data_IF_010166234380
#
_entry.id   IF_010166234380
#
_cell.length_a   1.000
_cell.length_b   1.000
_cell.length_c   1.000
_cell.angle_alpha   90.00
_cell.angle_beta   90.00
_cell.angle_gamma   90.00
#
_symmetry.space_group_name_H-M   'P 1'
#
loop_
_entity.id
_entity.type
_entity.pdbx_description
1 polymer ?
#
# COMPACT_ATOMS: atom_id res chain seq x y z
N UNK A 1 -49.52 6.87 0.29
CA UNK A 1 -48.69 7.36 -0.69
C UNK A 1 -47.35 8.27 -0.42
N UNK A 2 -47.74 8.52 0.99
CA UNK A 2 -45.76 8.97 1.18
C UNK A 2 -44.99 8.38 1.04
N UNK A 3 -45.10 6.80 1.38
CA UNK A 3 -44.10 6.36 1.18
C UNK A 3 -43.39 6.00 -0.04
N UNK A 4 -44.17 5.89 -0.97
CA UNK A 4 -44.15 5.70 -2.65
C UNK A 4 -43.31 6.87 -3.09
N UNK A 5 -43.96 8.16 -2.65
CA UNK A 5 -43.32 9.47 -3.10
C UNK A 5 -41.89 9.56 -2.84
N UNK A 6 -41.56 9.25 -1.43
CA UNK A 6 -39.85 8.81 -1.17
C UNK A 6 -39.14 8.16 -1.73
N UNK A 7 -39.83 6.45 -1.53
CA UNK A 7 -38.85 5.95 -2.78
C UNK A 7 -38.77 6.22 -3.82
N UNK A 8 -39.69 7.33 -5.04
CA UNK A 8 -39.48 7.48 -6.12
C UNK A 8 -38.47 9.10 -5.59
N UNK A 9 -38.26 9.58 -4.81
CA UNK A 9 -37.37 10.66 -4.27
C UNK A 9 -35.87 10.04 -4.62
N UNK A 10 -36.02 9.27 -3.78
CA UNK A 10 -34.50 8.50 -3.42
C UNK A 10 -33.99 7.94 -4.46
N UNK A 11 -34.81 7.47 -5.45
CA UNK A 11 -34.26 6.57 -6.35
C UNK A 11 -33.84 7.77 -7.54
N UNK A 12 -34.47 9.03 -7.24
CA UNK A 12 -33.68 9.83 -8.67
C UNK A 12 -32.52 10.48 -8.02
N UNK A 13 -32.69 11.11 -6.85
CA UNK A 13 -31.40 11.51 -6.45
C UNK A 13 -30.27 10.29 -6.05
N UNK A 14 -30.55 9.38 -5.82
CA UNK A 14 -29.53 8.26 -6.18
C UNK A 14 -29.52 7.41 -7.68
N UNK A 15 -30.13 7.94 -8.50
CA UNK A 15 -29.21 8.28 -10.19
C UNK A 15 -28.69 9.29 -10.19
N UNK A 16 -28.88 10.46 -9.96
CA UNK A 16 -28.26 11.96 -9.94
C UNK A 16 -26.71 11.86 -9.09
N UNK A 17 -26.61 10.84 -7.83
CA UNK A 17 -25.40 10.87 -7.38
C UNK A 17 -24.30 9.37 -7.78
N UNK A 18 -24.72 8.35 -8.79
CA UNK A 18 -24.35 7.48 -8.72
C UNK A 18 -23.68 7.42 -9.74
N UNK A 19 -22.40 7.35 -9.69
CA UNK A 19 -21.30 7.47 -10.85
C UNK A 19 -21.88 6.46 -12.14
N UNK A 20 -21.57 6.98 -13.30
CA UNK A 20 -21.52 6.29 -14.53
C UNK A 20 -21.21 4.59 -14.84
N UNK A 21 -19.82 4.48 -14.01
CA UNK A 21 -18.78 3.44 -13.64
C UNK A 21 -19.87 2.56 -13.14
N UNK A 22 -20.40 3.17 -11.60
CA UNK A 22 -20.73 2.18 -10.73
C UNK A 22 -22.33 1.29 -11.57
N UNK A 23 -23.22 2.37 -11.98
CA UNK A 23 -24.14 2.30 -12.88
C UNK A 23 -23.77 1.10 -14.37
N UNK A 24 -22.62 1.28 -14.85
CA UNK A 24 -22.34 0.07 -15.93
C UNK A 24 -21.67 -1.21 -15.11
N UNK A 25 -21.72 -1.07 -14.15
CA UNK A 25 -20.51 -2.43 -13.43
C UNK A 25 -22.21 -3.36 -12.86
N UNK A 26 -22.94 -2.66 -12.06
CA UNK A 26 -24.65 -2.86 -11.76
C UNK A 26 -25.88 -3.69 -13.42
N UNK A 27 -25.29 -3.08 -14.29
CA UNK A 27 -26.09 -3.75 -15.21
C UNK A 27 -25.65 -4.31 -16.30
N UNK A 28 -24.10 -4.39 -15.50
CA UNK A 28 -23.38 -5.39 -16.81
C UNK A 28 -23.52 -7.08 -15.71
N UNK A 29 -23.06 -7.09 -14.25
CA UNK A 29 -23.32 -7.82 -13.52
C UNK A 29 -24.98 -7.92 -13.51
N UNK A 30 -25.90 -7.59 -13.87
CA UNK A 30 -27.25 -7.81 -13.86
C UNK A 30 -27.50 -8.63 -14.96
N UNK A 31 -26.77 -8.14 -16.28
CA UNK A 31 -27.59 -8.86 -17.50
C UNK A 31 -26.36 -10.21 -18.07
N UNK A 32 -25.57 -10.40 -17.40
CA UNK A 32 -24.90 -11.47 -16.81
C UNK A 32 -25.25 -12.56 -15.91
N UNK A 33 -26.38 -12.08 -15.43
CA UNK A 33 -26.90 -13.44 -14.26
C UNK A 33 -26.46 -13.78 -13.06
N UNK A 34 -25.70 -13.16 -13.19
CA UNK A 34 -24.44 -13.00 -11.95
C UNK A 34 -24.86 -12.25 -10.27
N UNK A 35 -26.13 -11.74 -10.63
CA UNK A 35 -26.51 -10.38 -9.53
C UNK A 35 -27.64 -11.74 -8.78
N UNK A 36 -26.70 -12.20 -7.37
CA UNK A 36 -27.64 -12.44 -6.07
C UNK A 36 -27.60 -11.31 -5.17
N UNK A 37 -28.70 -11.15 -5.05
CA UNK A 37 -29.85 -10.21 -3.97
C UNK A 37 -29.30 -11.07 -3.00
N UNK A 38 -27.83 -10.68 -2.07
CA UNK A 38 -27.94 -10.46 -0.83
C UNK A 38 -28.80 -9.70 -0.01
N UNK A 39 -29.72 -9.98 0.08
CA UNK A 39 -30.68 -9.34 0.98
C UNK A 39 -30.84 -8.81 2.15
N UNK A 40 -29.34 -9.49 2.97
CA UNK A 40 -29.23 -9.09 4.57
C UNK A 40 -28.21 -8.43 4.44
N UNK A 41 -27.45 -8.30 3.72
CA UNK A 41 -26.57 -6.95 2.92
C UNK A 41 -26.89 -5.63 2.69
N UNK A 42 -27.86 -5.32 1.99
CA UNK A 42 -28.67 -4.60 1.92
C UNK A 42 -29.54 -3.81 2.65
N UNK A 43 -30.17 -4.44 3.85
CA UNK A 43 -30.71 -4.25 5.19
C UNK A 43 -29.83 -3.96 5.93
N UNK A 44 -28.19 -4.44 5.99
CA UNK A 44 -27.74 -4.08 7.22
C UNK A 44 -27.00 -2.61 6.30
N UNK A 45 -26.90 -2.38 5.33
CA UNK A 45 -26.41 -1.05 4.07
C UNK A 45 -28.09 -0.26 4.34
N UNK A 46 -29.05 -0.39 4.37
CA UNK A 46 -30.12 0.79 4.66
C UNK A 46 -30.32 0.83 6.49
N UNK A 47 -29.95 0.35 7.43
CA UNK A 47 -29.53 0.16 8.46
C UNK A 47 -28.99 1.37 9.07
N UNK A 48 -27.50 1.05 8.48
CA UNK A 48 -25.96 2.35 8.41
C UNK A 48 -26.59 3.35 8.04
N UNK A 49 -27.15 3.21 6.77
CA UNK A 49 -27.30 4.81 6.31
C UNK A 49 -28.32 5.46 7.08
N UNK A 50 -29.79 5.21 7.38
CA UNK A 50 -30.49 4.91 8.10
C UNK A 50 -29.76 6.31 9.59
N UNK A 51 -29.09 5.06 10.32
CA UNK A 51 -28.61 5.35 11.69
C UNK A 51 -27.07 6.79 11.18
N UNK A 52 -26.88 6.78 10.06
CA UNK A 52 -25.95 7.99 9.73
C UNK A 52 -26.69 9.35 9.68
N UNK A 53 -27.80 9.22 8.89
CA UNK A 53 -28.84 10.12 8.60
C UNK A 53 -29.17 10.47 10.21
N UNK A 54 -29.62 10.04 11.04
CA UNK A 54 -29.96 9.80 12.52
C UNK A 54 -28.82 10.71 13.31
N UNK A 55 -27.58 10.17 12.95
CA UNK A 55 -26.36 10.98 14.05
C UNK A 55 -25.91 12.45 12.88
N UNK A 56 -26.79 12.45 11.56
CA UNK A 56 -26.67 14.02 11.16
C UNK A 56 -27.76 14.75 11.42
N UNK A 57 -28.85 14.59 11.54
CA UNK A 57 -30.03 15.20 11.98
C UNK A 57 -30.06 15.51 13.61
N UNK A 58 -29.45 14.65 14.31
CA UNK A 58 -29.39 15.02 15.58
C UNK A 58 -28.54 15.77 15.95
N UNK A 59 -27.09 15.52 15.06
CA UNK A 59 -25.91 16.71 15.00
C UNK A 59 -26.23 18.30 14.90
N UNK A 60 -27.44 18.04 13.65
CA UNK A 60 -27.93 19.56 13.19
C UNK A 60 -28.86 20.13 14.57
N UNK A 61 -29.59 19.12 14.88
CA UNK A 61 -30.29 19.71 16.02
C UNK A 61 -30.01 20.12 17.19
N UNK A 62 -28.68 19.65 17.74
CA UNK A 62 -27.78 19.84 18.86
C UNK A 62 -27.16 21.54 18.27
N UNK A 63 -26.63 21.45 17.10
CA UNK A 63 -26.35 22.77 16.66
C UNK A 63 -27.58 24.42 16.32
N UNK A 64 -28.26 23.74 16.07
CA UNK A 64 -29.60 24.65 16.15
C UNK A 64 -30.18 25.07 17.51
N UNK A 65 -30.16 23.66 18.74
CA UNK A 65 -30.38 24.56 20.30
C UNK A 65 -29.24 25.45 20.56
N UNK A 66 -27.93 24.96 19.81
CA UNK A 66 -27.38 26.32 20.62
C UNK A 66 -27.16 27.63 19.99
N UNK A 67 -27.95 27.41 18.57
CA UNK A 67 -27.93 28.79 18.20
C UNK A 67 -29.34 29.53 18.73
N UNK A 68 -30.20 28.36 19.56
CA UNK A 68 -31.67 29.26 20.06
C UNK A 68 -31.00 29.40 21.58
N UNK A 69 -29.72 29.04 21.82
CA UNK A 69 -29.27 29.21 23.52
C UNK A 69 -28.01 30.51 23.07
N UNK A 70 -28.37 31.49 22.39
CA UNK A 70 -27.96 32.54 22.06
C UNK A 70 -27.47 33.66 23.60
N UNK A 71 -26.56 33.27 24.39
CA UNK A 71 -26.54 34.07 25.22
C UNK A 71 -25.63 35.15 24.26
N UNK A 72 -26.13 36.76 24.65
CA UNK A 72 -25.18 37.68 24.06
C UNK A 72 -23.86 37.72 24.67
N UNK A 73 -23.19 36.86 23.64
CA UNK A 73 -21.87 37.16 23.48
C UNK A 73 -21.13 38.14 22.98
N UNK A 74 -20.82 38.95 24.02
CA UNK A 74 -19.89 39.96 23.19
C UNK A 74 -19.00 39.46 22.18
N UNK A 75 -19.01 40.34 21.09
CA UNK A 75 -18.35 40.02 20.04
C UNK A 75 -17.28 39.93 20.01
N UNK A 76 -16.16 39.03 20.69
CA UNK A 76 -14.47 38.97 20.84
C UNK A 76 -14.19 38.15 19.32
N UNK A 77 -14.40 38.58 18.33
CA UNK A 77 -14.09 38.12 17.18
C UNK A 77 -12.90 37.23 16.48
N UNK A 78 -11.57 37.36 18.04
CA UNK A 78 -10.77 36.37 17.69
C UNK A 78 -10.91 34.90 18.35
N UNK A 79 -11.46 34.86 19.79
CA UNK A 79 -11.19 34.19 20.66
C UNK A 79 -11.61 32.39 20.10
N UNK A 80 -12.67 32.11 19.23
CA UNK A 80 -12.99 31.06 18.97
C UNK A 80 -12.40 30.40 18.05
N UNK A 81 -11.42 31.48 17.23
CA UNK A 81 -10.84 30.81 15.92
C UNK A 81 -8.87 30.53 16.27
N UNK A 82 -8.71 31.10 17.75
CA UNK A 82 -7.83 30.78 18.50
C UNK A 82 -7.99 29.69 19.30
N UNK A 83 -9.18 29.82 20.11
CA UNK A 83 -9.23 28.04 20.63
C UNK A 83 -9.56 27.05 19.77
N UNK A 84 -10.19 27.39 18.83
CA UNK A 84 -9.50 26.15 17.81
C UNK A 84 -8.76 25.87 17.35
N UNK A 85 -7.46 26.93 16.83
CA UNK A 85 -6.13 26.10 16.78
C UNK A 85 -5.65 26.27 17.73
N UNK A 86 -5.93 25.76 19.05
CA UNK A 86 -5.15 25.40 20.38
C UNK A 86 -6.00 24.06 20.61
N UNK A 87 -7.20 23.70 20.27
CA UNK A 87 -7.98 22.43 20.35
C UNK A 87 -8.03 21.63 19.00
N UNK A 88 -7.25 22.34 17.99
CA UNK A 88 -6.90 21.29 16.85
C UNK A 88 -5.51 21.16 16.65
N UNK A 89 -4.42 21.66 17.22
CA UNK A 89 -3.40 21.05 16.86
C UNK A 89 -3.41 19.74 17.78
N UNK A 90 -3.60 19.70 19.56
CA UNK A 90 -3.33 18.01 20.23
C UNK A 90 -4.10 16.97 19.55
N UNK A 91 -5.81 17.56 18.69
CA UNK A 91 -6.12 16.50 18.12
C UNK A 91 -5.53 15.80 16.55
N UNK A 92 -4.97 17.11 16.11
CA UNK A 92 -4.36 16.51 14.70
C UNK A 92 -2.98 15.53 14.86
N UNK A 93 -2.86 16.29 16.46
CA UNK A 93 -1.13 14.90 16.70
C UNK A 93 -1.72 13.71 17.20
N UNK A 94 -2.70 13.79 18.14
CA UNK A 94 -3.38 12.45 18.76
C UNK A 94 -3.81 11.28 17.48
N UNK A 95 -4.59 12.34 16.77
CA UNK A 95 -4.86 11.13 15.29
C UNK A 95 -4.38 10.55 14.58
N UNK A 96 -2.94 11.63 13.81
CA UNK A 96 -1.91 11.54 13.19
C UNK A 96 -0.87 10.52 14.20
N UNK A 97 -0.72 10.87 15.21
CA UNK A 97 0.30 9.38 16.07
C UNK A 97 -0.32 8.64 16.13
N UNK A 98 -1.82 7.89 16.21
CA UNK A 98 -2.63 7.00 16.22
C UNK A 98 -2.37 6.09 14.68
N UNK A 99 -2.57 6.76 13.61
CA UNK A 99 -2.29 6.71 12.23
C UNK A 99 -0.99 6.13 11.75
N UNK A 100 -0.29 6.92 12.33
CA UNK A 100 1.37 6.50 12.23
C UNK A 100 1.53 5.11 12.81
N UNK A 101 1.08 4.87 14.31
CA UNK A 101 1.16 3.87 15.00
C UNK A 101 0.95 2.33 14.54
N UNK A 102 -0.74 2.57 13.46
CA UNK A 102 -1.65 1.67 13.39
C UNK A 102 -0.90 1.16 11.74
N UNK A 103 0.13 1.87 10.98
CA UNK A 103 0.73 1.95 9.93
C UNK A 103 2.29 1.05 10.38
N UNK A 104 2.60 1.40 11.56
CA UNK A 104 3.76 0.90 11.98
C UNK A 104 3.52 -0.32 12.46
N UNK A 105 2.42 -0.83 12.86
CA UNK A 105 1.61 -2.32 13.51
C UNK A 105 1.72 -2.78 12.07
N UNK A 106 1.03 -2.48 11.08
CA UNK A 106 1.15 -3.32 9.84
C UNK A 106 2.26 -3.64 9.23
N UNK A 107 3.12 -2.63 9.13
CA UNK A 107 4.70 -2.60 8.69
C UNK A 107 5.57 -4.14 9.32
N UNK A 108 4.84 -3.98 10.38
CA UNK A 108 5.58 -4.76 11.59
C UNK A 108 5.65 -6.61 11.15
N UNK A 109 3.79 -6.30 11.11
CA UNK A 109 3.17 -7.66 10.60
C UNK A 109 3.30 -8.09 9.29
N UNK A 110 3.60 -7.29 8.19
CA UNK A 110 4.05 -7.58 6.44
C UNK A 110 5.79 -7.82 6.71
N UNK A 111 6.04 -7.33 7.65
CA UNK A 111 8.02 -7.60 7.71
C UNK A 111 7.64 -9.21 8.50
N UNK A 112 7.00 -9.49 9.07
CA UNK A 112 6.64 -11.45 9.47
C UNK A 112 6.47 -12.08 8.20
N UNK A 113 5.24 -11.70 7.79
CA UNK A 113 4.95 -12.88 6.25
C UNK A 113 6.02 -12.80 5.43
N UNK A 114 6.95 -11.11 5.64
CA UNK A 114 7.83 -11.24 4.67
C UNK A 114 8.92 -12.11 4.65
N UNK A 115 9.62 -12.27 5.73
CA UNK A 115 10.51 -13.21 6.27
C UNK A 115 10.27 -14.44 6.28
N UNK A 116 8.75 -14.78 6.35
CA UNK A 116 8.42 -16.51 6.07
C UNK A 116 8.49 -16.64 4.90
N UNK A 117 7.95 -15.76 3.62
CA UNK A 117 8.00 -15.72 1.71
C UNK A 117 9.58 -15.48 2.04
N UNK A 118 10.34 -15.23 2.01
CA UNK A 118 11.95 -14.61 2.02
C UNK A 118 12.51 -16.36 2.63
N UNK A 119 12.47 -16.31 3.43
CA UNK A 119 12.60 -18.05 4.28
C UNK A 119 12.30 -18.98 3.49
N UNK A 120 10.83 -18.97 2.99
CA UNK A 120 10.35 -20.18 1.69
C UNK A 120 11.27 -20.16 0.44
N UNK A 121 11.15 -18.74 0.04
CA UNK A 121 11.90 -18.98 -1.19
C UNK A 121 13.47 -19.46 -0.91
N UNK A 122 13.98 -18.99 0.06
CA UNK A 122 15.61 -19.45 0.10
C UNK A 122 15.41 -20.68 0.28
N UNK A 123 14.61 -21.48 0.58
CA UNK A 123 14.39 -23.15 1.46
C UNK A 123 14.33 -23.69 0.24
N UNK A 124 12.94 -23.21 -1.11
CA UNK A 124 13.21 -24.11 -2.24
C UNK A 124 14.13 -24.06 -3.07
N UNK A 125 14.75 -22.89 -3.31
CA UNK A 125 16.23 -22.78 -4.15
C UNK A 125 17.67 -22.89 -3.95
N UNK A 126 17.51 -22.75 -2.46
CA UNK A 126 19.21 -23.24 -1.85
C UNK A 126 19.86 -24.35 -2.51
N UNK A 127 18.85 -25.65 -2.88
CA UNK A 127 19.05 -27.14 -2.99
C UNK A 127 19.72 -26.97 -4.47
N UNK A 128 18.76 -26.18 -5.39
CA UNK A 128 19.77 -25.57 -6.76
C UNK A 128 21.03 -24.89 -6.89
N UNK A 129 20.80 -24.23 -5.81
CA UNK A 129 22.73 -23.59 -5.60
C UNK A 129 23.46 -24.10 -5.70
N UNK A 130 23.16 -24.98 -4.86
CA UNK A 130 24.03 -25.98 -3.54
C UNK A 130 24.51 -27.41 -4.66
N UNK A 131 23.71 -27.71 -5.28
CA UNK A 131 23.48 -29.50 -6.40
C UNK A 131 24.00 -29.35 -7.64
N UNK A 132 23.81 -27.88 -8.16
CA UNK A 132 24.41 -27.72 -9.22
C UNK A 132 23.06 -28.51 -10.45
N UNK A 133 22.06 -28.67 -9.40
CA UNK A 133 20.81 -29.83 -10.43
C UNK A 133 20.44 -29.05 -12.05
N UNK A 134 20.47 -27.53 -12.58
CA UNK A 134 20.52 -27.04 -13.07
C UNK A 134 21.63 -27.29 -14.33
N UNK A 135 22.21 -28.06 -14.47
CA UNK A 135 23.43 -28.32 -15.71
C UNK A 135 25.13 -27.83 -15.29
N UNK A 136 25.57 -28.29 -15.65
CA UNK A 136 27.19 -28.02 -14.93
C UNK A 136 27.30 -26.90 -16.10
N UNK A 137 27.14 -26.00 -17.27
CA UNK A 137 26.99 -25.20 -18.09
C UNK A 137 26.91 -23.73 -18.38
N UNK A 138 27.54 -22.87 -17.25
CA UNK A 138 27.58 -21.54 -18.20
C UNK A 138 26.55 -20.58 -17.79
N UNK A 139 25.12 -20.47 -17.95
CA UNK A 139 24.16 -19.63 -18.38
C UNK A 139 22.75 -20.22 -17.65
N UNK A 140 22.70 -21.24 -17.04
CA UNK A 140 21.51 -21.60 -16.75
C UNK A 140 21.77 -22.44 -15.12
N UNK A 141 22.64 -22.06 -14.62
CA UNK A 141 23.01 -22.36 -13.44
C UNK A 141 22.58 -21.30 -12.16
N UNK A 142 21.71 -21.76 -11.08
CA UNK A 142 21.13 -21.33 -10.08
C UNK A 142 22.30 -20.82 -9.02
N UNK A 143 22.78 -19.52 -8.48
CA UNK A 143 23.75 -19.40 -7.75
C UNK A 143 23.08 -18.48 -6.37
N UNK A 144 24.00 -18.74 -5.78
CA UNK A 144 23.71 -18.14 -4.24
C UNK A 144 23.20 -16.53 -4.28
N UNK A 145 23.70 -15.99 -5.24
CA UNK A 145 23.05 -14.78 -5.40
C UNK A 145 21.57 -14.35 -6.51
N UNK A 146 21.21 -15.11 -7.11
CA UNK A 146 20.22 -15.87 -7.47
C UNK A 146 19.02 -15.95 -6.19
N UNK A 147 19.90 -17.12 -5.74
CA UNK A 147 18.69 -17.43 -4.00
C UNK A 147 18.31 -16.03 -3.54
N UNK A 148 19.38 -15.20 -3.67
CA UNK A 148 19.08 -14.36 -2.29
C UNK A 148 18.30 -13.14 -3.12
N UNK A 149 18.53 -13.13 -4.33
CA UNK A 149 17.26 -12.33 -5.36
C UNK A 149 16.15 -12.44 -5.27
N UNK A 150 15.87 -13.86 -5.60
CA UNK A 150 14.45 -14.29 -5.42
C UNK A 150 13.73 -14.28 -3.91
N UNK A 151 14.49 -14.21 -3.18
CA UNK A 151 14.14 -14.21 -1.38
C UNK A 151 13.75 -12.67 -1.60
N UNK A 152 14.80 -11.77 -1.56
CA UNK A 152 14.22 -10.74 -1.62
C UNK A 152 13.32 -10.29 -1.74
N UNK A 153 12.90 -10.55 -3.49
CA UNK A 153 12.20 -9.76 -4.49
C UNK A 153 10.78 -10.58 -3.47
N UNK A 154 10.91 -11.54 -2.99
CA UNK A 154 9.17 -12.46 -2.50
C UNK A 154 8.78 -11.79 -1.27
N UNK A 155 10.05 -11.19 -0.12
CA UNK A 155 10.01 -10.65 0.68
C UNK A 155 9.47 -8.93 0.12
N UNK A 156 10.42 -8.49 -0.44
CA UNK A 156 9.16 -7.25 -1.48
C UNK A 156 8.23 -6.99 -1.55
N UNK A 157 7.62 -8.18 -2.38
CA UNK A 157 6.23 -8.07 -3.12
C UNK A 157 5.59 -8.40 -1.92
N UNK A 158 5.75 -9.08 -0.65
CA UNK A 158 4.77 -8.99 0.88
C UNK A 158 4.65 -8.01 1.52
N UNK A 159 6.22 -6.86 1.35
CA UNK A 159 6.19 -5.45 1.71
C UNK A 159 5.22 -4.63 0.83
N UNK A 160 5.07 -4.56 -0.38
CA UNK A 160 5.06 -3.79 -0.92
C UNK A 160 3.31 -2.58 -0.26
N UNK A 161 2.38 -3.75 0.41
CA UNK A 161 1.40 -2.62 0.51
C UNK A 161 1.95 -1.68 1.77
N UNK A 162 2.89 -1.57 2.68
CA UNK A 162 3.32 -0.99 3.30
C UNK A 162 4.01 0.20 2.92
N UNK A 163 4.91 0.10 1.50
CA UNK A 163 6.16 0.71 0.93
C UNK A 163 5.10 2.06 0.26
N UNK A 164 5.82 2.76 0.76
CA UNK A 164 5.14 4.51 0.15
C UNK A 164 5.14 4.54 -1.01
N UNK A 165 4.46 5.45 -1.83
CA UNK A 165 4.30 5.52 -3.16
C UNK A 165 3.73 6.60 -3.99
N UNK A 166 5.18 7.05 -4.42
CA UNK A 166 5.02 7.99 -5.41
C UNK A 166 6.50 7.96 -5.98
N UNK A 167 7.54 7.71 -4.99
CA UNK A 167 8.71 7.83 -5.65
C UNK A 167 9.39 6.91 -7.09
N UNK A 168 10.16 7.55 -7.87
CA UNK A 168 10.70 6.12 -8.51
C UNK A 168 11.87 6.12 -8.99
N UNK A 169 11.79 4.59 -8.93
CA UNK A 169 13.34 4.57 -9.38
C UNK A 169 13.53 4.41 -10.81
N UNK A 170 14.57 5.24 -11.52
CA UNK A 170 14.50 4.93 -13.20
C UNK A 170 14.53 3.99 -13.40
N UNK A 171 14.89 3.51 -14.95
CA UNK A 171 15.10 1.91 -15.40
C UNK A 171 16.60 2.05 -15.42
N UNK A 172 17.38 2.93 -14.76
CA UNK A 172 19.05 2.16 -14.92
C UNK A 172 19.10 2.28 -13.80
N UNK A 173 19.03 2.66 -12.66
CA UNK A 173 19.09 2.00 -11.58
C UNK A 173 19.91 0.98 -10.78
N UNK A 174 21.01 0.74 -10.40
CA UNK A 174 21.94 -0.57 -10.14
C UNK A 174 20.93 -1.21 -9.45
N UNK A 175 21.02 -0.49 -8.47
CA UNK A 175 19.96 -1.44 -7.00
C UNK A 175 18.45 -1.85 -7.35
N UNK A 176 17.80 -2.47 -8.21
CA UNK A 176 16.46 -2.06 -8.64
C UNK A 176 16.05 -2.15 -9.59
N UNK A 177 16.96 -2.50 -10.93
CA UNK A 177 16.42 -2.16 -11.99
C UNK A 177 16.70 -3.65 -13.01
N UNK A 178 17.86 -4.58 -12.17
CA UNK A 178 17.91 -5.58 -13.02
C UNK A 178 16.50 -6.35 -13.74
N UNK A 179 17.08 -7.04 -15.00
CA UNK A 179 16.35 -7.64 -16.21
C UNK A 179 15.35 -8.95 -15.19
N UNK A 180 15.56 -9.46 -14.02
CA UNK A 180 14.64 -10.33 -13.37
C UNK A 180 13.43 -9.52 -12.80
N UNK A 181 14.36 -8.25 -11.65
CA UNK A 181 13.36 -7.14 -11.06
C UNK A 181 12.18 -6.79 -11.81
N UNK A 182 12.42 -6.66 -13.13
CA UNK A 182 12.10 -5.60 -13.51
C UNK A 182 10.99 -6.33 -14.43
N UNK A 183 10.83 -7.36 -14.84
CA UNK A 183 9.77 -8.34 -15.32
C UNK A 183 8.79 -8.80 -13.94
N UNK A 184 9.01 -8.70 -13.06
CA UNK A 184 8.30 -8.66 -11.44
C UNK A 184 7.13 -7.11 -11.08
N UNK A 185 7.96 -6.16 -11.72
CA UNK A 185 7.42 -4.92 -10.81
C UNK A 185 6.19 -4.77 -12.49
N UNK A 186 6.57 -4.89 -13.84
CA UNK A 186 5.55 -5.27 -14.66
C UNK A 186 4.62 -5.91 -14.26
N UNK A 187 4.63 -6.87 -13.97
CA UNK A 187 3.89 -7.81 -13.75
C UNK A 187 2.90 -7.61 -12.47
N UNK A 188 3.41 -7.16 -11.93
CA UNK A 188 2.28 -6.77 -10.74
C UNK A 188 1.27 -5.42 -10.88
N UNK A 189 2.42 -4.66 -11.72
CA UNK A 189 1.64 -3.41 -12.39
C UNK A 189 0.60 -3.61 -13.34
N UNK A 190 0.27 -4.93 -14.30
CA UNK A 190 0.25 -5.52 -15.21
C UNK A 190 -1.32 -5.67 -14.45
N UNK A 191 -1.17 -6.90 -13.26
CA UNK A 191 -2.00 -7.28 -12.45
C UNK A 191 -3.70 -6.00 -12.05
N UNK A 192 -2.90 -5.10 -12.35
CA UNK A 192 -3.84 -3.65 -11.76
C UNK A 192 -4.06 -3.15 -13.11
N UNK A 193 -3.63 -2.94 -14.60
CA UNK A 193 -4.25 -2.49 -15.67
C UNK A 193 -5.57 -2.83 -16.15
N UNK A 194 -6.13 -1.79 -16.44
CA UNK A 194 -7.84 -1.97 -16.58
C UNK A 194 -7.91 -2.81 -18.05
N UNK A 195 -6.46 -2.51 -18.94
CA UNK A 195 -6.18 -3.80 -20.22
C UNK A 195 -5.72 -5.04 -19.26
N UNK A 196 -6.38 -6.15 -19.67
CA UNK A 196 -5.53 -7.36 -19.25
C UNK A 196 -4.83 -7.79 -20.49
N UNK A 197 -3.80 -7.40 -20.18
CA UNK A 197 -3.00 -7.70 -20.91
C UNK A 197 -1.75 -8.63 -20.21
N UNK A 198 -1.57 -9.88 -20.34
CA UNK A 198 -0.53 -10.49 -19.47
C UNK A 198 0.70 -9.63 -19.60
N UNK A 199 1.46 -9.36 -18.61
CA UNK A 199 3.16 -8.50 -18.71
C UNK A 199 3.95 -9.28 -19.57
N UNK A 200 3.93 -10.10 -20.32
CA UNK A 200 4.57 -10.93 -21.77
C UNK A 200 3.86 -10.58 -22.82
N UNK A 201 2.27 -10.25 -22.73
CA UNK A 201 1.50 -9.85 -24.25
C UNK A 201 2.32 -8.22 -23.94
N UNK A 202 2.24 -7.60 -23.06
CA UNK A 202 2.76 -6.54 -22.90
C UNK A 202 3.62 -6.08 -23.43
N UNK A 203 5.05 -6.88 -23.15
CA UNK A 203 5.92 -6.55 -23.52
C UNK A 203 6.34 -6.75 -25.14
N UNK A 204 5.42 -7.95 -25.77
CA UNK A 204 5.60 -8.09 -26.88
C UNK A 204 4.66 -7.10 -28.06
N UNK A 205 3.83 -6.90 -27.26
CA UNK A 205 2.43 -5.67 -28.14
C UNK A 205 4.09 -4.34 -28.19
N UNK A 206 4.00 -4.09 -26.68
CA UNK A 206 4.42 -2.34 -26.95
C UNK A 206 6.02 -2.05 -27.16
N UNK A 207 6.64 -3.37 -27.27
CA UNK A 207 8.17 -2.90 -27.46
C UNK A 207 8.43 -2.30 -26.04
N UNK A 208 7.75 -2.10 -24.83
CA UNK A 208 7.42 -0.98 -23.75
C UNK A 208 7.45 -1.44 -22.71
N UNK A 209 8.40 -2.48 -22.10
CA UNK A 209 8.16 -2.31 -20.59
C UNK A 209 8.35 -1.20 -19.54
N UNK A 210 8.51 -0.40 -20.29
CA UNK A 210 8.69 1.14 -20.04
C UNK A 210 8.01 2.01 -19.61
N UNK A 211 6.29 1.75 -20.53
CA UNK A 211 5.22 2.85 -19.77
C UNK A 211 4.92 3.14 -18.68
N UNK A 212 5.44 2.18 -17.85
CA UNK A 212 5.28 2.35 -16.60
C UNK A 212 5.77 3.02 -15.42
N UNK A 213 6.93 3.21 -15.86
CA UNK A 213 8.42 3.76 -15.31
C UNK A 213 9.19 4.85 -16.14
N UNK A 214 9.45 6.12 -16.10
CA UNK A 214 10.04 7.28 -16.81
C UNK A 214 11.36 6.79 -16.58
N UNK A 215 11.97 7.24 -17.50
CA UNK A 215 13.96 6.66 -17.25
C UNK A 215 14.57 7.88 -16.37
N UNK A 216 12.90 9.06 -15.85
CA UNK A 216 13.59 9.76 -15.14
C UNK A 216 13.34 9.31 -13.25
N UNK A 217 14.79 9.15 -12.38
CA UNK A 217 14.90 9.20 -11.29
C UNK A 217 13.46 10.01 -10.14
N UNK A 218 13.01 10.19 -10.10
CA UNK A 218 12.22 10.68 -8.96
C UNK A 218 12.67 10.65 -7.54
N UNK A 219 13.20 11.39 -7.25
CA UNK A 219 14.06 11.19 -6.17
C UNK A 219 12.98 11.76 -5.11
N UNK A 220 13.00 11.35 -4.12
CA UNK A 220 12.48 12.30 -2.64
C UNK A 220 13.45 12.88 -2.02
N UNK A 221 13.61 13.93 -2.21
CA UNK A 221 14.15 14.88 -1.30
C UNK A 221 13.67 15.20 -0.34
N UNK A 222 14.05 15.85 0.73
CA UNK A 222 13.42 16.88 2.01
C UNK A 222 12.58 17.19 1.55
N UNK A 223 12.51 18.22 0.21
CA UNK A 223 11.21 19.36 0.31
C UNK A 223 9.54 18.63 -0.40
N UNK A 224 10.31 16.77 -0.48
CA UNK A 224 8.60 16.59 -0.87
C UNK A 224 8.08 15.73 0.36
N UNK A 225 8.73 15.48 1.49
CA UNK A 225 8.37 14.85 2.91
C UNK A 225 6.96 15.71 2.94
N UNK A 226 5.96 15.74 2.47
CA UNK A 226 4.78 16.56 2.60
C UNK A 226 3.71 14.99 2.62
N UNK A 227 2.50 15.89 3.62
CA UNK A 227 1.85 14.66 3.99
C UNK A 227 0.90 14.77 2.62
N UNK A 228 0.57 15.60 1.84
CA UNK A 228 0.00 15.09 0.12
C UNK A 228 0.49 14.32 -0.49
N UNK A 229 2.09 14.62 -0.57
CA UNK A 229 3.03 13.01 -1.27
C UNK A 229 3.45 11.95 -0.36
N UNK A 230 3.16 11.60 0.86
CA UNK A 230 2.91 10.92 1.44
C UNK A 230 1.54 10.05 1.11
N UNK A 231 0.34 10.33 0.65
CA UNK A 231 -0.65 10.25 0.17
C UNK A 231 -0.20 10.00 -2.09
N UNK A 232 -0.88 8.82 -2.02
CA UNK A 232 -0.63 8.35 -3.21
C UNK A 232 -1.36 9.09 -4.49
N UNK A 233 -0.61 9.91 -5.02
CA UNK A 233 -1.42 11.03 -6.21
C UNK A 233 -1.47 10.33 -7.70
N UNK A 234 -0.66 9.13 -8.09
CA UNK A 234 -0.38 8.00 -9.40
C UNK A 234 -1.23 7.41 -9.78
N UNK A 235 -1.74 6.74 -10.80
CA UNK A 235 -2.89 5.75 -11.27
C UNK A 235 -2.63 4.36 -10.11
N UNK A 236 -3.40 3.68 -10.08
CA UNK A 236 -3.06 2.40 -9.02
C UNK A 236 -2.23 1.37 -9.42
N UNK A 237 -2.38 1.12 -10.64
CA UNK A 237 -1.40 0.45 -11.52
C UNK A 237 0.42 0.87 -11.40
N UNK A 238 -0.09 2.21 -11.77
CA UNK A 238 1.76 1.97 -11.66
C UNK A 238 2.40 2.73 -10.55
N UNK A 239 1.45 2.59 -9.30
CA UNK A 239 1.74 2.65 -8.01
C UNK A 239 2.31 1.13 -7.92
N UNK A 240 1.47 0.20 -8.14
CA UNK A 240 1.86 -1.14 -7.32
C UNK A 240 3.34 -1.73 -7.48
N UNK A 241 3.58 -1.07 -9.01
CA UNK A 241 5.13 -1.66 -9.25
C UNK A 241 6.03 -0.86 -8.55
N UNK A 242 5.87 0.64 -8.05
CA UNK A 242 6.80 1.71 -7.24
C UNK A 242 7.12 1.16 -6.13
N UNK A 243 5.69 0.61 -5.22
CA UNK A 243 5.80 0.24 -4.16
C UNK A 243 6.42 -1.07 -3.90
N UNK A 244 6.66 -2.12 -5.17
CA UNK A 244 7.39 -3.20 -4.69
C UNK A 244 8.91 -2.75 -4.86
N UNK A 245 8.99 -1.86 -5.92
CA UNK A 245 10.13 -1.31 -5.31
C UNK A 245 10.93 -0.65 -4.57
N UNK A 246 10.07 0.25 -4.35
CA UNK A 246 10.45 0.75 -2.85
C UNK A 246 10.62 -0.31 -1.48
N UNK A 247 9.82 -0.91 -1.39
CA UNK A 247 10.03 -2.20 -0.66
C UNK A 247 11.28 -3.26 -1.21
N UNK A 248 11.30 -3.43 -2.04
CA UNK A 248 12.72 -3.75 -2.18
C UNK A 248 14.26 -3.24 -1.93
N UNK A 249 14.22 -1.47 -2.05
CA UNK A 249 15.26 -1.00 -1.59
C UNK A 249 15.43 -0.56 -0.33
N UNK A 250 14.24 -0.92 0.61
CA UNK A 250 14.04 -0.53 1.74
C UNK A 250 14.99 -2.26 2.67
N UNK A 251 14.77 -2.63 1.57
CA UNK A 251 15.34 -4.56 2.28
C UNK A 251 16.74 -4.41 2.55
N UNK A 252 17.09 -3.79 3.89
CA UNK A 252 19.05 -3.97 4.05
C UNK A 252 19.29 -4.82 4.52
N UNK A 253 20.74 -5.80 4.75
CA UNK A 253 21.32 -6.58 5.43
C UNK A 253 20.54 -7.58 5.16
N UNK A 254 19.97 -8.21 3.87
CA UNK A 254 19.36 -8.40 3.70
C UNK A 254 20.41 -10.43 3.40
N UNK A 255 20.27 -11.44 3.78
CA UNK A 255 20.97 -12.42 3.68
C UNK A 255 20.69 -13.71 4.01
N UNK A 256 20.69 -14.73 3.36
CA UNK A 256 20.15 -16.24 3.25
C UNK A 256 20.98 -17.00 4.53
N UNK A 257 20.57 -17.11 5.04
CA UNK A 257 21.38 -17.78 6.87
C UNK A 257 21.62 -18.86 6.67
N UNK A 258 22.19 -19.65 6.86
CA UNK A 258 22.98 -21.02 6.95
C UNK A 258 23.10 -21.44 9.05
N UNK A 259 22.24 -22.27 9.25
CA UNK A 259 22.17 -22.35 10.82
C UNK A 259 22.01 -24.10 11.12
N UNK A 260 23.73 -24.72 10.65
CA UNK A 260 23.10 -26.52 10.90
C UNK A 260 22.74 -26.65 9.93
N UNK A 261 21.53 -27.45 10.12
CA UNK A 261 20.75 -27.81 9.23
C UNK A 261 19.38 -27.44 8.74
N UNK A 262 19.41 -25.46 8.94
CA UNK A 262 18.62 -24.98 8.68
C UNK A 262 18.88 -24.10 7.83
N UNK A 263 17.74 -23.82 6.87
CA UNK A 263 17.78 -22.45 6.01
C UNK A 263 17.06 -21.19 6.14
N UNK A 264 17.37 -20.07 5.95
CA UNK A 264 16.43 -19.14 6.25
C UNK A 264 17.11 -17.89 5.57
N UNK A 265 16.60 -16.47 6.06
CA UNK A 265 16.47 -15.41 5.58
C UNK A 265 16.57 -14.07 6.86
N UNK A 266 17.70 -13.21 6.96
CA UNK A 266 17.35 -12.36 7.43
C UNK A 266 17.74 -11.37 6.96
N UNK A 267 16.83 -10.05 7.54
CA UNK A 267 16.98 -9.09 7.08
C UNK A 267 16.46 -7.52 7.99
N UNK A 268 16.72 -6.31 7.55
CA UNK A 268 15.99 -4.79 8.29
C UNK A 268 15.47 -4.09 6.82
N UNK A 269 13.94 -4.26 7.39
CA UNK A 269 13.19 -3.21 6.33
C UNK A 269 13.18 -2.26 6.95
N UNK A 270 13.83 -0.67 6.28
CA UNK A 270 13.68 0.26 6.64
C UNK A 270 12.13 0.94 5.95
N UNK A 271 11.26 1.01 7.35
CA UNK A 271 9.78 1.95 7.09
C UNK A 271 9.96 2.78 6.52
N UNK A 272 9.24 3.55 5.94
CA UNK A 272 9.11 4.84 5.94
C UNK A 272 8.12 5.37 6.85
N UNK A 273 8.26 6.96 7.18
CA UNK A 273 7.41 7.09 7.96
C UNK A 273 6.38 8.22 7.14
N UNK A 274 5.15 8.07 7.12
CA UNK A 274 3.83 8.66 6.76
C UNK A 274 3.83 9.84 6.80
N UNK A 275 4.01 9.98 8.39
CA UNK A 275 3.50 11.59 8.81
C UNK A 275 4.97 12.34 9.44
N UNK A 276 5.17 13.29 8.31
CA UNK A 276 6.42 13.88 8.47
C UNK A 276 6.77 14.89 9.73
N UNK A 277 5.35 15.74 10.41
CA UNK A 277 5.63 16.47 11.43
C UNK A 277 5.67 15.97 12.68
N UNK A 278 5.44 14.72 12.66
CA UNK A 278 6.01 13.59 13.95
C UNK A 278 7.14 12.79 13.64
N UNK A 279 7.66 12.83 12.66
CA UNK A 279 8.81 11.66 12.13
C UNK A 279 9.69 11.34 12.84
N UNK A 280 10.41 12.64 13.19
CA UNK A 280 12.08 12.89 14.58
C UNK A 280 10.69 11.48 15.53
N UNK A 281 9.81 11.66 16.29
CA UNK A 281 9.62 10.73 17.14
C UNK A 281 9.67 9.15 17.08
N UNK A 282 9.42 9.25 16.06
CA UNK A 282 9.41 7.66 15.42
C UNK A 282 10.79 7.13 14.49
N UNK A 283 11.08 7.44 14.31
CA UNK A 283 12.29 7.09 13.10
C UNK A 283 13.67 8.13 12.75
N UNK A 284 14.40 7.67 12.70
CA UNK A 284 15.49 8.15 12.39
C UNK A 284 15.74 8.89 10.71
N UNK A 285 16.35 10.35 10.77
CA UNK A 285 16.51 10.60 9.35
C UNK A 285 17.80 9.77 8.61
N UNK A 286 17.34 9.13 7.34
CA UNK A 286 18.16 8.62 6.91
C UNK A 286 17.47 8.79 5.18
N UNK A 287 18.68 7.96 4.37
CA UNK A 287 18.83 8.04 3.25
C UNK A 287 18.50 6.46 2.44
N UNK A 288 17.40 5.55 1.98
CA UNK A 288 17.25 4.50 1.40
C UNK A 288 16.61 4.31 -0.11
N UNK A 289 17.16 4.01 -1.02
CA UNK A 289 16.90 4.28 -2.36
C UNK A 289 16.56 5.12 -3.03
N UNK A 290 17.23 5.62 -2.84
CA UNK A 290 17.78 7.50 -3.49
C UNK A 290 16.70 8.22 -2.77
N UNK A 291 16.08 8.09 -1.76
CA UNK A 291 14.64 9.22 -1.24
C UNK A 291 15.11 9.04 0.50
N UNK A 292 15.34 10.52 0.57
CA UNK A 292 15.17 11.08 1.94
C UNK A 292 13.72 11.00 2.98
N UNK A 293 14.25 10.60 4.29
CA UNK A 293 13.11 9.83 4.97
C UNK A 293 13.43 10.12 6.39
N UNK A 294 12.33 10.28 6.98
CA UNK A 294 12.42 9.19 8.47
C UNK A 294 12.19 7.71 8.16
N UNK A 295 13.35 7.02 9.07
CA UNK A 295 12.64 5.49 8.79
C UNK A 295 13.03 4.92 10.26
N UNK A 296 11.96 3.58 10.47
CA UNK A 296 11.87 2.76 11.17
C UNK A 296 12.92 1.42 10.52
N UNK A 297 13.99 0.93 11.18
CA UNK A 297 14.20 -0.53 11.11
C UNK A 297 13.72 -1.55 11.91
N UNK A 298 13.14 -2.18 10.92
CA UNK A 298 12.14 -3.51 11.19
C UNK A 298 13.44 -4.62 10.93
N UNK A 299 14.26 -5.38 11.82
CA UNK A 299 14.62 -6.73 11.95
C UNK A 299 13.77 -7.97 11.72
N UNK A 300 14.02 -8.76 11.03
CA UNK A 300 13.48 -9.65 10.88
C UNK A 300 14.44 -11.84 10.75
N UNK A 301 14.20 -12.70 11.06
CA UNK A 301 14.63 -13.47 10.59
C UNK A 301 13.94 -14.66 11.49
N UNK A 302 14.07 -15.54 10.00
CA UNK A 302 13.18 -16.93 10.14
C UNK A 302 14.06 -17.98 9.78
N UNK A 303 13.98 -19.09 9.92
CA UNK A 303 14.69 -19.83 9.45
C UNK A 303 14.01 -21.31 9.47
N UNK A 304 14.00 -22.34 8.31
CA UNK A 304 13.54 -23.54 8.37
C UNK A 304 14.72 -24.81 8.53
N UNK A 305 14.00 -25.80 8.54
CA UNK A 305 14.85 -26.75 8.52
C UNK A 305 15.17 -27.00 6.81
N UNK A 306 16.17 -27.75 6.97
CA UNK A 306 16.60 -27.75 5.26
C UNK A 306 15.82 -29.05 4.89
N UNK A 307 15.85 -29.12 3.40
CA UNK A 307 15.22 -29.75 3.00
C UNK A 307 16.10 -31.45 3.34
N UNK A 308 15.34 -32.49 3.55
CA UNK A 308 16.00 -34.01 3.45
C UNK A 308 16.89 -34.04 1.85
N UNK A 309 17.51 -34.70 2.20
CA UNK A 309 18.76 -35.20 0.98
C UNK A 309 17.57 -35.27 -0.18
N UNK A 310 17.71 -34.91 -1.56
CA UNK A 310 17.03 -35.76 -2.66
C UNK A 310 18.19 -35.89 -3.34
#
# INVERSE_FOLDING_TARGET
MHIIAVLVISVLVGLLVADMHSMRMFFGAASAGAFQIDWLRLGIHLLLSAALWGFCVYGFSLLQQRKRQAVKLHRVRGSVMVETLIALVPFLLLTSGIAQYAMINVASLLSDLAVYQAARTAWIWQPEADSRRNGSSGYNRVTADDVKFRARTAAALALAPSASSDFTVGRNFPEGSGPPFRRIRTAVAATFNKTPISGENFWTATGSNWSFFREDIIHGEHKDMSVSRAFDTGSFYLRAGRKVTSAWMGLEDFEVVHEGDRVGVEFTYQYSVIFPWFAYLFGTESRFGERDGYYIPITRKMTLLKQPGM
#
